data_IF_029424268405
#
_entry.id   IF_029424268405
#
_cell.length_a   1.000
_cell.length_b   1.000
_cell.length_c   1.000
_cell.angle_alpha   90.00
_cell.angle_beta   90.00
_cell.angle_gamma   90.00
#
_symmetry.space_group_name_H-M   'P 1'
#
loop_
_entity.id
_entity.type
_entity.pdbx_description
1 polymer ?
#
# COMPACT_ATOMS: atom_id res chain seq x y z
N UNK A 1 20.75 9.39 5.43
CA UNK A 1 19.34 8.39 5.13
C UNK A 1 18.48 9.40 4.15
N UNK A 2 18.17 8.53 2.91
CA UNK A 2 17.33 9.40 1.73
C UNK A 2 15.99 9.32 2.36
N UNK A 3 15.56 10.77 2.21
CA UNK A 3 14.26 11.25 2.40
C UNK A 3 13.12 10.47 1.44
N UNK A 4 12.52 9.58 1.72
CA UNK A 4 11.61 8.76 1.16
C UNK A 4 9.99 9.50 1.16
N UNK A 5 9.97 9.42 0.37
CA UNK A 5 8.61 10.19 0.11
C UNK A 5 7.77 9.73 0.71
N UNK A 6 6.40 10.59 1.86
CA UNK A 6 5.96 9.96 2.81
C UNK A 6 4.96 10.10 1.74
N UNK A 7 4.06 8.64 2.19
CA UNK A 7 2.90 8.56 1.00
C UNK A 7 1.66 8.38 2.02
N UNK A 8 0.66 8.87 1.74
CA UNK A 8 -0.68 8.20 1.94
C UNK A 8 -1.07 6.82 1.77
N UNK A 9 -1.86 5.94 2.25
CA UNK A 9 -2.38 4.89 2.29
C UNK A 9 -3.53 5.12 0.49
N UNK A 10 -3.67 5.58 0.17
CA UNK A 10 -4.46 6.23 -0.90
C UNK A 10 -3.34 6.06 -2.21
N UNK A 11 -2.19 6.98 -2.20
CA UNK A 11 -1.28 7.12 -2.76
C UNK A 11 -0.51 5.67 -2.99
N UNK A 12 -0.33 4.67 -1.99
CA UNK A 12 0.79 3.75 -2.41
C UNK A 12 -0.65 2.67 -2.61
N UNK A 13 -1.84 2.60 -2.92
CA UNK A 13 -2.49 2.29 -3.32
C UNK A 13 -3.01 2.01 -4.48
N UNK A 14 -2.83 3.00 -5.05
CA UNK A 14 -2.98 3.67 -6.16
C UNK A 14 -1.24 3.38 -6.99
N UNK A 15 -0.34 2.88 -6.58
CA UNK A 15 1.14 3.37 -7.00
C UNK A 15 1.46 1.50 -7.16
N UNK A 16 0.53 0.58 -6.24
CA UNK A 16 0.73 -0.81 -6.35
C UNK A 16 -0.66 -0.68 -7.64
N UNK A 17 -1.96 -0.61 -7.25
CA UNK A 17 -2.53 -1.11 -9.09
C UNK A 17 -1.55 -0.35 -10.19
N UNK A 18 -0.89 1.06 -10.26
CA UNK A 18 -0.69 1.54 -11.63
C UNK A 18 0.76 -0.08 -11.73
N UNK A 19 1.62 -0.41 -10.92
CA UNK A 19 2.56 -1.37 -11.39
C UNK A 19 1.54 -2.75 -11.57
N UNK A 20 0.32 -3.18 -11.66
CA UNK A 20 -0.17 -4.58 -11.56
C UNK A 20 -0.25 -5.31 -10.47
N UNK A 21 -0.03 -4.68 -9.38
CA UNK A 21 -0.34 -5.48 -8.59
C UNK A 21 -2.27 -5.61 -8.39
N UNK A 22 -2.63 -6.26 -7.57
CA UNK A 22 -4.49 -6.56 -8.09
C UNK A 22 -4.52 -7.02 -6.70
N UNK A 23 -5.89 -6.47 -5.69
CA UNK A 23 -6.27 -6.62 -4.58
C UNK A 23 -6.90 -8.16 -4.48
N UNK A 24 -6.41 -9.15 -3.25
CA UNK A 24 -6.78 -10.26 -3.02
C UNK A 24 -7.34 -9.91 -1.83
N UNK A 25 -7.15 -9.26 -0.91
CA UNK A 25 -8.07 -9.67 0.20
C UNK A 25 -7.93 -7.85 0.71
N UNK A 26 -9.09 -8.10 1.64
CA UNK A 26 -9.31 -6.70 2.91
C UNK A 26 -9.90 -7.50 4.21
N UNK A 27 -9.24 -7.11 5.30
CA UNK A 27 -10.05 -7.27 6.55
C UNK A 27 -9.47 -6.23 7.47
N UNK A 28 -10.60 -5.74 8.10
CA UNK A 28 -10.78 -4.32 8.82
C UNK A 28 -9.50 -3.17 8.00
N UNK A 29 -8.80 -2.58 8.77
CA UNK A 29 -8.21 -1.49 8.35
C UNK A 29 -6.80 -2.15 7.02
N UNK A 30 -6.98 -3.14 7.06
CA UNK A 30 -5.64 -3.73 5.83
C UNK A 30 -6.08 -4.43 4.74
N UNK A 31 -5.24 -3.79 3.04
CA UNK A 31 -5.39 -4.14 2.73
C UNK A 31 -4.54 -5.49 2.08
N UNK A 32 -4.73 -6.52 1.40
CA UNK A 32 -3.69 -7.13 0.76
C UNK A 32 -3.34 -7.04 -0.72
N UNK A 33 -2.56 -6.83 -1.47
CA UNK A 33 -2.43 -6.75 -3.14
C UNK A 33 -1.02 -7.84 -2.95
N UNK A 34 -1.58 -8.09 -4.67
CA UNK A 34 -0.62 -9.34 -4.90
C UNK A 34 -0.32 -9.03 -6.43
N UNK A 35 1.25 -9.37 -6.91
CA UNK A 35 1.49 -9.57 -8.36
C UNK A 35 2.02 -10.59 -8.77
N UNK A 36 1.85 -11.26 -9.13
CA UNK A 36 2.37 -12.75 -9.19
C UNK A 36 3.09 -13.39 -7.70
N UNK A 37 4.18 -14.18 -7.55
CA UNK A 37 4.71 -14.29 -6.21
C UNK A 37 4.65 -13.22 -4.93
N UNK A 38 4.62 -11.76 -5.54
CA UNK A 38 5.06 -10.77 -4.36
C UNK A 38 3.46 -10.45 -3.75
N UNK A 39 3.37 -10.14 -1.93
CA UNK A 39 2.71 -9.91 -1.92
C UNK A 39 2.86 -9.05 -0.41
N UNK A 40 2.06 -7.68 -0.67
CA UNK A 40 1.83 -6.30 -0.40
C UNK A 40 0.82 -6.25 0.88
N UNK A 41 1.28 -6.18 1.97
CA UNK A 41 -0.34 -5.95 2.91
C UNK A 41 0.08 -4.25 3.19
N UNK A 42 -0.93 -3.23 2.89
CA UNK A 42 -1.05 -2.20 3.29
C UNK A 42 -1.92 -1.95 4.46
N UNK A 43 -2.00 -0.78 5.45
CA UNK A 43 -2.42 -0.39 6.39
C UNK A 43 -3.10 0.72 5.95
N UNK A 44 -4.11 0.78 5.85
CA UNK A 44 -5.46 1.70 5.14
C UNK A 44 -6.40 2.51 6.22
N UNK A 45 -5.43 2.85 6.79
CA UNK A 45 -6.50 4.10 8.01
C UNK A 45 -6.53 5.40 7.08
N UNK A 46 -7.92 5.79 7.48
CA UNK A 46 -7.89 7.42 6.26
C UNK A 46 -6.69 8.23 6.99
N UNK A 47 -6.48 9.35 6.16
CA UNK A 47 -5.63 10.34 6.79
C UNK A 47 -4.19 11.18 7.57
N UNK A 48 -3.78 9.07 7.71
CA UNK A 48 -2.39 9.31 8.04
C UNK A 48 -1.36 8.37 7.03
N UNK A 49 -0.47 9.72 6.88
CA UNK A 49 0.76 9.27 6.10
C UNK A 49 1.51 7.73 6.68
N UNK A 50 1.80 6.92 5.75
CA UNK A 50 2.51 6.12 6.08
C UNK A 50 4.33 6.24 6.62
N UNK A 51 4.70 6.16 7.72
CA UNK A 51 6.08 7.01 7.80
C UNK A 51 7.06 5.90 6.96
N UNK A 52 7.94 6.26 6.30
CA UNK A 52 8.85 5.16 5.73
C UNK A 52 9.25 4.74 6.88
N UNK A 53 9.69 3.26 7.15
CA UNK A 53 10.56 2.63 8.19
C UNK A 53 11.87 2.90 8.12
#
# INVERSE_FOLDING_TARGET
>A
MADLPRLTAKEAERLLLQNGFTLARQKGSHKIYIKGKIRQVLPFHSGKILHPL
#
